data_IF_387331108687
#
_entry.id   IF_387331108687
#
_cell.length_a   1.000
_cell.length_b   1.000
_cell.length_c   1.000
_cell.angle_alpha   90.00
_cell.angle_beta   90.00
_cell.angle_gamma   90.00
#
_symmetry.space_group_name_H-M   'P 1'
#
loop_
_entity.id
_entity.type
_entity.pdbx_description
1 polymer ?
#
# COMPACT_ATOMS: atom_id res chain seq x y z
N UNK A 1 22.60 -21.22 3.52
CA UNK A 1 21.52 -20.90 3.24
C UNK A 1 21.19 -19.33 3.27
N UNK A 2 20.49 -18.45 2.29
CA UNK A 2 20.10 -17.02 2.09
C UNK A 2 19.66 -17.07 3.40
N UNK A 3 19.75 -15.92 4.11
CA UNK A 3 18.80 -15.10 5.26
C UNK A 3 17.60 -14.67 4.80
N UNK A 4 17.57 -14.13 3.78
CA UNK A 4 16.34 -13.85 2.83
C UNK A 4 15.87 -13.99 1.02
N UNK A 5 15.27 -13.81 0.99
CA UNK A 5 15.03 -14.20 -0.58
C UNK A 5 14.86 -12.94 -1.45
N UNK A 6 15.38 -11.79 -0.84
CA UNK A 6 15.31 -10.46 -1.23
C UNK A 6 16.98 -10.25 -0.82
N UNK A 7 17.54 -10.11 -2.32
CA UNK A 7 18.77 -10.05 -2.42
C UNK A 7 19.44 -8.58 -2.45
N UNK A 8 18.45 -7.90 -2.65
CA UNK A 8 18.64 -6.29 -2.60
C UNK A 8 17.27 -5.44 -2.28
N UNK A 9 17.19 -4.98 -0.94
CA UNK A 9 16.17 -4.42 -0.55
C UNK A 9 15.74 -3.14 -0.92
N UNK A 10 16.77 -2.42 -1.11
CA UNK A 10 16.85 -0.76 -2.29
C UNK A 10 16.19 -1.27 -3.35
N UNK A 11 16.19 -2.64 -4.19
CA UNK A 11 15.51 -2.53 -5.46
C UNK A 11 14.04 -2.83 -5.50
N UNK A 12 13.30 -2.67 -3.94
CA UNK A 12 11.71 -3.30 -3.91
C UNK A 12 11.55 -1.88 -2.75
N UNK A 13 12.41 -1.58 -2.15
CA UNK A 13 11.67 -0.22 -1.66
C UNK A 13 12.66 0.90 -0.94
N UNK A 14 12.64 2.18 -1.65
CA UNK A 14 13.26 3.27 -1.14
C UNK A 14 12.68 4.23 -0.39
N UNK A 15 13.51 5.17 0.27
CA UNK A 15 12.75 6.37 1.41
C UNK A 15 13.49 7.26 0.02
N UNK A 16 12.92 8.70 -0.17
CA UNK A 16 13.38 9.82 -0.32
C UNK A 16 12.91 10.90 0.25
N UNK A 17 13.76 11.22 0.72
CA UNK A 17 13.29 12.92 1.38
C UNK A 17 13.63 14.41 -0.03
N UNK A 18 12.70 14.90 -0.15
CA UNK A 18 13.09 15.68 -1.32
C UNK A 18 12.62 17.41 -0.62
N UNK A 19 12.79 18.40 -1.96
CA UNK A 19 11.94 20.18 -1.80
C UNK A 19 10.89 20.06 -3.27
N UNK A 20 10.36 20.60 -2.83
CA UNK A 20 8.86 21.30 -3.98
C UNK A 20 9.83 22.38 -4.31
N UNK A 21 9.34 22.47 -5.53
CA UNK A 21 9.89 23.50 -6.46
C UNK A 21 8.78 24.51 -7.12
N UNK A 22 7.51 23.77 -6.88
CA UNK A 22 6.55 24.22 -7.63
C UNK A 22 6.43 24.31 -9.23
N UNK A 23 7.42 23.60 -9.89
CA UNK A 23 7.54 23.93 -11.18
C UNK A 23 6.83 22.26 -11.97
N UNK A 24 6.42 22.34 -13.43
CA UNK A 24 5.79 21.44 -13.49
C UNK A 24 6.99 19.50 -14.43
N UNK A 25 8.05 20.04 -13.78
CA UNK A 25 8.94 18.63 -13.84
C UNK A 25 9.85 18.78 -12.80
N UNK A 26 9.17 18.74 -11.45
CA UNK A 26 10.09 18.49 -10.65
C UNK A 26 10.47 17.26 -10.55
N UNK A 27 11.75 16.36 -11.10
CA UNK A 27 12.11 15.14 -10.97
C UNK A 27 13.10 14.98 -9.44
N UNK A 28 12.54 13.73 -8.97
CA UNK A 28 12.75 13.38 -7.56
C UNK A 28 13.57 12.15 -8.24
N UNK A 29 15.19 12.31 -7.83
CA UNK A 29 15.98 10.95 -8.12
C UNK A 29 16.18 10.26 -6.89
N UNK A 30 16.40 8.89 -7.18
CA UNK A 30 17.00 8.35 -5.09
C UNK A 30 18.52 8.52 -5.68
N UNK A 31 18.70 8.68 -4.39
CA UNK A 31 20.22 8.48 -3.79
C UNK A 31 21.28 7.41 -4.38
N UNK A 32 20.54 6.39 -4.32
CA UNK A 32 21.48 5.07 -5.08
C UNK A 32 21.23 4.77 -6.15
N UNK A 33 22.32 5.14 -7.06
CA UNK A 33 22.72 4.94 -8.27
C UNK A 33 23.31 3.18 -9.35
N UNK A 34 23.27 2.64 -8.00
CA UNK A 34 23.82 1.42 -8.45
C UNK A 34 22.51 0.19 -8.38
N UNK A 35 21.46 1.06 -7.85
CA UNK A 35 20.73 0.28 -7.69
C UNK A 35 19.16 1.02 -8.01
N UNK A 36 19.03 0.98 -9.05
CA UNK A 36 18.42 1.87 -9.75
C UNK A 36 16.75 1.21 -9.73
N UNK A 37 15.56 2.20 -9.18
CA UNK A 37 14.09 1.40 -8.53
C UNK A 37 13.27 2.18 -9.36
N UNK A 38 12.55 1.75 -10.46
CA UNK A 38 11.34 2.38 -10.86
C UNK A 38 10.14 1.78 -9.85
N UNK A 39 9.76 3.04 -9.01
CA UNK A 39 8.42 2.98 -8.00
C UNK A 39 7.16 2.67 -8.74
N UNK A 40 6.26 2.24 -8.43
CA UNK A 40 4.47 1.30 -8.75
C UNK A 40 4.11 1.92 -7.73
N UNK A 41 4.64 2.43 -6.78
CA UNK A 41 3.68 3.14 -5.79
C UNK A 41 4.87 3.98 -4.74
N UNK A 42 3.85 5.31 -4.38
CA UNK A 42 4.55 6.62 -4.22
C UNK A 42 3.77 7.01 -2.91
N UNK A 43 3.92 6.61 -1.61
CA UNK A 43 3.27 7.72 -0.84
C UNK A 43 3.89 9.07 -0.38
N UNK A 44 3.13 9.98 -0.03
CA UNK A 44 3.96 10.95 -0.43
C UNK A 44 3.30 12.22 1.12
N UNK A 45 3.96 12.23 1.80
CA UNK A 45 4.03 13.49 2.99
C UNK A 45 4.73 14.75 3.23
N UNK A 46 4.09 16.18 3.08
CA UNK A 46 4.91 17.07 3.75
C UNK A 46 5.16 17.05 5.17
N UNK A 47 6.62 17.22 5.67
CA UNK A 47 7.11 17.44 6.70
C UNK A 47 6.92 19.32 7.33
N UNK A 48 6.45 20.02 6.44
CA UNK A 48 6.70 21.55 6.70
C UNK A 48 5.15 22.27 7.18
N UNK A 49 4.19 21.13 6.38
CA UNK A 49 2.48 21.47 6.92
C UNK A 49 2.14 20.27 7.71
N UNK A 50 1.85 21.00 8.94
CA UNK A 50 0.83 20.17 10.08
C UNK A 50 -0.63 19.51 9.11
N UNK A 51 -1.93 19.69 9.89
CA UNK A 51 -3.08 19.22 9.54
C UNK A 51 -3.73 20.36 8.87
N UNK A 52 -4.80 19.92 7.76
CA UNK A 52 -4.65 20.85 6.22
C UNK A 52 -4.53 20.78 4.99
N UNK A 53 -5.13 21.23 4.04
CA UNK A 53 -4.84 21.23 2.79
C UNK A 53 -3.29 20.43 2.41
N UNK A 54 -2.66 21.51 3.20
CA UNK A 54 -1.21 20.91 2.86
C UNK A 54 -0.31 19.69 3.30
N UNK A 55 -1.17 19.13 4.85
CA UNK A 55 -1.08 17.97 5.55
C UNK A 55 -1.67 16.82 5.02
N UNK A 56 -1.88 16.57 3.27
CA UNK A 56 -2.62 15.71 3.66
C UNK A 56 -1.46 14.88 3.24
N UNK A 57 -2.02 12.97 3.36
CA UNK A 57 -1.23 12.32 2.32
C UNK A 57 -1.46 12.13 1.43
N UNK A 58 -0.43 11.86 0.09
CA UNK A 58 -0.90 11.39 -0.62
C UNK A 58 -0.68 10.02 -1.49
N UNK A 59 -1.29 9.24 -2.04
CA UNK A 59 -0.79 7.30 -2.50
C UNK A 59 -0.91 7.56 -3.92
N UNK A 60 0.14 7.62 -4.68
CA UNK A 60 0.32 7.53 -6.27
C UNK A 60 0.43 5.92 -6.93
N UNK A 61 -0.25 5.61 -7.42
CA UNK A 61 0.13 4.21 -7.72
C UNK A 61 -0.36 4.18 -9.33
N UNK A 62 0.59 3.59 -9.95
CA UNK A 62 -0.10 3.06 -11.69
C UNK A 62 -0.95 2.29 -11.90
N UNK A 63 -1.24 1.10 -10.95
CA UNK A 63 -1.96 0.81 -11.05
C UNK A 63 -3.49 1.15 -10.75
N UNK A 64 -3.58 2.32 -10.17
CA UNK A 64 -4.62 3.05 -10.06
C UNK A 64 -5.63 3.63 -10.82
N UNK A 65 -4.20 4.03 -11.62
CA UNK A 65 -4.40 5.32 -12.89
C UNK A 65 -5.69 4.58 -13.94
N UNK A 66 -6.48 5.17 -14.24
CA UNK A 66 -8.14 4.99 -14.92
C UNK A 66 -7.84 5.07 -16.28
N UNK A 67 -6.91 6.08 -16.76
CA UNK A 67 -6.65 6.44 -17.98
C UNK A 67 -6.31 5.61 -19.16
N UNK A 68 -7.19 5.34 -20.17
CA UNK A 68 -6.70 4.61 -21.74
C UNK A 68 -6.00 5.35 -22.19
N UNK A 69 -4.62 5.56 -22.30
CA UNK A 69 -3.47 6.35 -23.21
C UNK A 69 -3.20 7.56 -22.66
N UNK A 70 -3.15 7.64 -21.68
CA UNK A 70 -2.93 8.93 -20.83
C UNK A 70 -1.13 8.48 -20.70
N UNK A 71 -0.46 9.60 -20.74
CA UNK A 71 0.96 9.70 -20.22
C UNK A 71 1.48 9.87 -18.99
N UNK A 72 0.17 10.30 -18.39
CA UNK A 72 0.12 10.98 -16.34
C UNK A 72 -0.12 9.77 -15.74
N UNK A 73 0.70 9.94 -14.55
CA UNK A 73 -0.04 8.90 -13.33
C UNK A 73 -1.31 10.08 -12.62
N UNK A 74 -2.50 10.52 -13.11
CA UNK A 74 -3.18 11.36 -12.84
C UNK A 74 -4.35 10.99 -11.67
N UNK A 75 -3.79 9.82 -10.98
CA UNK A 75 -4.79 9.41 -9.66
C UNK A 75 -4.09 9.69 -8.58
N UNK A 76 -4.64 10.68 -7.70
CA UNK A 76 -4.11 11.05 -6.09
C UNK A 76 -5.39 9.92 -5.24
N UNK A 77 -4.76 8.97 -4.79
CA UNK A 77 -5.46 8.72 -3.76
C UNK A 77 -5.34 9.32 -2.01
N UNK A 78 -6.11 9.22 -0.92
CA UNK A 78 -5.80 10.29 0.23
C UNK A 78 -5.94 9.18 1.09
N UNK A 79 -4.79 8.61 1.47
CA UNK A 79 -5.04 7.82 2.66
C UNK A 79 -5.96 8.19 3.86
N UNK A 80 -5.33 9.43 4.49
CA UNK A 80 -6.28 10.00 5.15
C UNK A 80 -7.60 10.27 5.55
N UNK A 81 -7.97 10.53 4.30
CA UNK A 81 -9.28 11.22 4.17
C UNK A 81 -10.44 10.58 3.44
N UNK A 82 -11.97 10.33 3.72
CA UNK A 82 -12.63 10.30 2.86
C UNK A 82 -13.05 10.51 1.81
N UNK A 83 -12.48 11.31 1.17
CA UNK A 83 -12.28 11.92 -0.37
C UNK A 83 -12.52 10.76 -1.34
N UNK A 84 -13.05 10.66 -2.03
CA UNK A 84 -12.91 9.66 -3.16
C UNK A 84 -11.59 9.87 -3.92
N UNK A 85 -10.80 9.11 -4.56
CA UNK A 85 -9.88 8.95 -5.36
C UNK A 85 -10.34 9.97 -6.44
N UNK A 86 -9.26 11.36 -6.63
CA UNK A 86 -9.08 11.98 -7.57
C UNK A 86 -8.45 11.99 -8.96
N UNK A 87 -9.54 11.82 -9.82
CA UNK A 87 -8.90 11.74 -10.88
C UNK A 87 -8.36 12.41 -12.08
N UNK A 88 -7.40 12.87 -12.58
CA UNK A 88 -7.18 14.39 -13.22
C UNK A 88 -7.00 13.70 -14.65
N UNK A 89 -7.72 14.48 -15.50
CA UNK A 89 -7.74 13.62 -17.31
C UNK A 89 -6.12 14.37 -17.40
N UNK A 90 -6.01 13.24 -19.05
CA UNK A 90 -4.48 13.65 -19.60
C UNK A 90 -4.88 14.79 -20.22
N UNK A 91 -5.59 15.60 -20.11
CA UNK A 91 -5.13 17.23 -20.54
C UNK A 91 -4.75 18.03 -19.16
N UNK A 92 -4.88 17.22 -17.77
CA UNK A 92 -4.20 18.24 -16.62
C UNK A 92 -3.22 18.94 -16.63
N UNK A 93 -2.54 19.97 -16.87
CA UNK A 93 -1.76 20.79 -16.77
C UNK A 93 -0.95 20.91 -15.32
N UNK A 94 -2.04 20.41 -13.97
CA UNK A 94 -1.68 20.84 -13.15
C UNK A 94 -2.21 19.48 -12.31
N UNK A 95 -1.24 19.47 -11.12
CA UNK A 95 -1.65 18.52 -10.03
C UNK A 95 -1.22 17.14 -9.82
N UNK A 96 -0.29 16.26 -10.72
CA UNK A 96 -0.27 15.14 -10.75
C UNK A 96 1.31 14.76 -10.47
N UNK A 97 1.37 13.06 -10.01
CA UNK A 97 2.52 12.31 -10.49
C UNK A 97 2.40 12.67 -12.20
N UNK A 98 4.31 13.16 -12.69
CA UNK A 98 3.49 13.06 -14.14
C UNK A 98 4.26 11.61 -14.43
N UNK A 99 5.40 10.80 -13.79
CA UNK A 99 5.75 9.80 -14.28
C UNK A 99 6.53 9.33 -13.07
N UNK A 100 6.39 8.12 -12.97
CA UNK A 100 7.67 7.03 -12.52
C UNK A 100 8.72 6.44 -13.43
N UNK A 101 9.91 6.75 -12.48
CA UNK A 101 11.21 6.93 -13.68
C UNK A 101 12.37 5.73 -13.61
N UNK A 102 12.89 5.47 -13.92
CA UNK A 102 13.77 4.41 -13.97
C UNK A 102 14.75 4.24 -12.71
N UNK A 103 14.71 5.25 -12.14
CA UNK A 103 15.24 5.77 -10.60
C UNK A 103 14.55 6.43 -9.91
N UNK A 104 13.45 6.69 -9.27
CA UNK A 104 12.59 7.83 -9.09
C UNK A 104 11.10 8.02 -9.49
N UNK A 105 10.59 9.38 -9.70
CA UNK A 105 9.61 10.15 -9.93
C UNK A 105 9.59 11.30 -10.36
N UNK A 106 8.74 11.48 -11.19
CA UNK A 106 8.57 13.52 -11.68
C UNK A 106 7.34 13.90 -11.29
N UNK A 107 7.33 15.06 -10.53
CA UNK A 107 6.10 15.36 -10.17
C UNK A 107 6.19 16.55 -10.96
N UNK A 108 4.80 17.22 -11.18
CA UNK A 108 4.38 18.23 -11.72
C UNK A 108 3.61 19.44 -10.87
N UNK A 109 3.67 20.45 -11.85
CA UNK A 109 3.17 21.79 -10.74
C UNK A 109 1.84 21.24 -9.93
N UNK A 110 1.52 21.57 -9.06
CA UNK A 110 0.08 22.13 -8.16
C UNK A 110 -0.39 22.91 -8.62
N UNK A 111 -1.49 22.77 -9.41
CA UNK A 111 -2.76 23.90 -9.16
C UNK A 111 -2.81 24.42 -7.58
N UNK A 112 -4.05 24.72 -6.99
CA UNK A 112 -4.08 25.67 -6.16
C UNK A 112 -4.26 24.74 -4.72
N UNK A 113 -4.11 23.44 -4.77
CA UNK A 113 -3.80 22.66 -3.79
C UNK A 113 -2.91 21.95 -3.07
N UNK A 114 -1.85 22.39 -3.85
CA UNK A 114 -0.15 22.36 -3.70
C UNK A 114 0.45 21.46 -2.71
N UNK A 115 -0.07 20.05 -2.71
CA UNK A 115 0.05 19.09 -1.84
C UNK A 115 1.53 18.41 -1.63
N UNK A 116 2.14 18.36 -3.18
CA UNK A 116 3.43 17.33 -3.05
C UNK A 116 4.70 18.05 -3.34
N UNK A 117 4.23 19.71 -3.85
CA UNK A 117 5.28 20.19 -4.90
C UNK A 117 5.72 21.45 -4.65
N UNK A 118 5.19 21.99 -3.43
CA UNK A 118 4.85 23.51 -3.12
C UNK A 118 6.40 24.07 -2.88
N UNK A 119 6.70 25.12 -3.95
CA UNK A 119 7.77 25.62 -3.73
C UNK A 119 8.32 25.83 -2.13
N UNK A 120 9.63 25.54 -2.00
CA UNK A 120 10.16 25.89 -0.22
C UNK A 120 9.64 25.17 0.76
N UNK A 121 8.66 23.69 0.75
CA UNK A 121 8.35 22.72 1.59
C UNK A 121 8.88 21.93 1.03
N UNK A 122 9.35 20.93 1.84
CA UNK A 122 9.87 19.54 2.36
C UNK A 122 9.13 18.74 2.61
N UNK A 123 9.35 17.29 1.73
CA UNK A 123 8.58 16.37 1.75
C UNK A 123 9.46 14.77 1.81
N UNK A 124 8.73 13.50 2.31
CA UNK A 124 9.44 12.36 2.47
C UNK A 124 7.86 11.69 1.49
N UNK A 125 9.36 10.89 0.54
CA UNK A 125 8.18 9.81 -0.11
C UNK A 125 8.52 8.41 0.28
N UNK A 126 7.74 7.22 0.67
CA UNK A 126 8.08 6.04 0.89
C UNK A 126 7.31 5.47 -0.45
N UNK A 127 8.52 4.68 -1.52
CA UNK A 127 8.70 4.32 -2.98
C UNK A 127 8.42 2.48 -2.74
N UNK A 128 7.46 1.80 -2.97
CA UNK A 128 7.26 0.63 -3.06
C UNK A 128 7.49 0.21 -4.19
N UNK A 129 8.23 -1.16 -4.86
CA UNK A 129 8.17 -1.46 -5.82
C UNK A 129 7.31 -2.81 -5.91
N UNK A 130 6.05 -2.81 -7.00
CA UNK A 130 4.93 -4.29 -7.34
C UNK A 130 5.43 -4.98 -8.14
N UNK A 131 4.65 -5.02 -8.91
CA UNK A 131 4.24 -6.45 -9.99
C UNK A 131 4.86 -5.68 -11.34
N UNK A 132 4.46 -4.20 -11.66
CA UNK A 132 4.30 -3.09 -12.58
C UNK A 132 2.79 -2.94 -12.81
N UNK A 133 2.05 -2.44 -14.21
CA UNK A 133 1.03 -2.03 -14.09
C UNK A 133 0.03 -2.95 -15.45
N UNK A 134 -0.72 -3.70 -14.95
CA UNK A 134 -1.57 -4.10 -15.60
C UNK A 134 -2.19 -3.53 -16.19
N UNK A 135 -2.67 -3.95 -17.77
CA UNK A 135 -2.79 -3.29 -18.65
C UNK A 135 -4.09 -3.53 -19.33
N UNK A 136 -5.06 -4.16 -19.15
CA UNK A 136 -6.27 -5.11 -19.07
C UNK A 136 -6.90 -5.71 -17.81
N UNK A 137 -8.14 -5.77 -18.04
CA UNK A 137 -9.64 -5.73 -16.82
C UNK A 137 -9.30 -7.50 -17.19
N UNK A 138 -9.38 -8.08 -16.55
CA UNK A 138 -9.85 -9.65 -16.19
C UNK A 138 -11.35 -9.78 -16.56
N UNK A 139 -11.43 -10.60 -17.26
CA UNK A 139 -13.33 -10.84 -17.81
C UNK A 139 -13.44 -12.27 -17.47
N UNK A 140 -12.43 -13.14 -17.04
CA UNK A 140 -13.03 -14.84 -16.94
C UNK A 140 -13.20 -15.11 -15.77
N UNK A 141 -13.54 -15.61 -15.74
CA UNK A 141 -14.46 -16.48 -14.61
C UNK A 141 -13.65 -17.51 -13.53
N UNK A 142 -13.28 -18.18 -14.78
CA UNK A 142 -12.84 -19.30 -13.78
C UNK A 142 -11.62 -19.68 -15.13
N UNK A 143 -10.50 -20.62 -14.50
CA UNK A 143 -9.46 -20.70 -15.34
C UNK A 143 -8.23 -20.06 -15.51
N UNK A 144 -7.91 -19.15 -16.33
CA UNK A 144 -6.58 -18.67 -17.13
C UNK A 144 -7.11 -17.35 -16.64
N UNK A 145 -6.57 -15.76 -16.28
CA UNK A 145 -6.59 -14.99 -16.11
C UNK A 145 -6.69 -14.12 -17.60
N UNK A 146 -7.53 -13.20 -18.08
CA UNK A 146 -7.28 -12.50 -19.16
C UNK A 146 -5.78 -11.82 -19.58
N UNK A 147 -5.31 -11.96 -20.73
CA UNK A 147 -4.43 -11.49 -20.65
C UNK A 147 -4.02 -10.34 -20.54
N UNK A 148 -2.84 -9.74 -19.95
CA UNK A 148 -2.48 -8.45 -19.75
C UNK A 148 -3.14 -7.96 -18.24
N UNK A 149 -3.95 -8.60 -17.71
CA UNK A 149 -4.99 -8.38 -16.61
C UNK A 149 -4.03 -8.67 -15.42
N UNK A 150 -3.07 -9.45 -15.09
CA UNK A 150 -2.16 -9.41 -13.88
C UNK A 150 -0.34 -9.39 -14.53
N UNK A 151 0.38 -8.18 -13.65
CA UNK A 151 1.60 -8.37 -14.23
C UNK A 151 2.30 -8.99 -12.59
N UNK A 152 3.40 -9.98 -13.23
CA UNK A 152 4.14 -10.49 -12.34
C UNK A 152 5.49 -9.81 -11.93
N UNK A 153 6.15 -9.60 -11.02
CA UNK A 153 7.63 -9.18 -11.27
C UNK A 153 8.21 -8.27 -12.40
N UNK A 154 6.93 -7.22 -12.64
CA UNK A 154 6.94 -6.46 -14.09
C UNK A 154 6.95 -6.99 -15.44
N UNK A 155 6.36 -8.30 -15.25
CA UNK A 155 6.24 -8.86 -16.56
C UNK A 155 4.93 -9.28 -16.57
N UNK A 156 3.81 -8.34 -17.52
CA UNK A 156 2.49 -8.65 -18.30
C UNK A 156 2.39 -10.10 -18.74
N UNK A 157 1.26 -10.92 -18.18
CA UNK A 157 1.25 -12.42 -18.35
C UNK A 157 0.12 -12.44 -19.56
N UNK A 158 0.60 -13.28 -20.27
CA UNK A 158 -0.51 -13.47 -21.49
C UNK A 158 -1.14 -14.50 -21.28
N UNK A 159 -1.34 -15.43 -20.28
CA UNK A 159 -1.84 -16.50 -19.56
C UNK A 159 -1.69 -16.89 -18.09
N UNK A 160 -2.06 -16.48 -17.53
CA UNK A 160 -2.09 -16.96 -15.89
C UNK A 160 -3.32 -17.59 -15.38
N UNK A 161 -2.94 -18.81 -15.09
CA UNK A 161 -3.96 -19.32 -14.13
C UNK A 161 -3.32 -19.48 -12.24
N UNK A 162 -4.05 -19.07 -11.64
CA UNK A 162 -4.18 -19.36 -10.47
C UNK A 162 -4.02 -20.66 -9.78
N UNK A 163 -3.30 -20.82 -8.68
CA UNK A 163 -2.94 -22.33 -8.11
C UNK A 163 -4.47 -23.05 -7.87
N UNK A 164 -3.59 -24.56 -8.13
CA UNK A 164 -5.34 -25.66 -7.62
C UNK A 164 -5.77 -25.43 -6.70
N UNK A 165 -5.53 -24.73 -6.00
CA UNK A 165 -6.08 -24.76 -4.04
C UNK A 165 -7.35 -23.27 -4.50
N UNK A 166 -7.31 -22.91 -5.78
CA UNK A 166 -8.56 -21.60 -5.60
C UNK A 166 -9.40 -22.52 -6.19
N UNK A 167 -10.42 -22.34 -5.60
CA UNK A 167 -11.90 -23.36 -6.17
C UNK A 167 -12.93 -22.31 -7.19
N UNK A 168 -12.66 -20.54 -6.40
CA UNK A 168 -13.59 -19.71 -7.10
C UNK A 168 -13.32 -18.11 -6.83
N UNK A 169 -14.29 -17.09 -7.06
CA UNK A 169 -13.35 -15.49 -7.27
C UNK A 169 -12.71 -15.33 -7.97
N UNK A 170 -12.91 -16.10 -8.86
CA UNK A 170 -11.46 -15.27 -10.17
C UNK A 170 -12.72 -14.18 -10.78
N UNK A 171 -14.12 -13.82 -10.95
CA UNK A 171 -14.71 -13.22 -11.18
C UNK A 171 -14.59 -11.85 -10.09
N UNK A 172 -13.99 -11.97 -9.37
CA UNK A 172 -13.90 -10.91 -8.17
C UNK A 172 -12.70 -9.71 -8.19
N UNK A 173 -11.97 -10.44 -9.73
CA UNK A 173 -10.54 -10.05 -9.43
C UNK A 173 -10.54 -9.13 -11.12
N UNK A 174 -10.58 -7.83 -10.88
CA UNK A 174 -10.18 -7.32 -12.23
C UNK A 174 -8.35 -6.73 -12.87
N UNK A 175 -7.91 -6.32 -12.03
CA UNK A 175 -6.67 -6.45 -12.02
C UNK A 175 -5.53 -7.13 -10.66
N UNK A 176 -4.57 -7.26 -11.52
CA UNK A 176 -3.73 -7.64 -10.21
C UNK A 176 -2.17 -7.71 -10.53
N UNK A 177 -1.45 -6.98 -9.58
CA UNK A 177 0.39 -6.42 -9.80
C UNK A 177 0.88 -7.17 -8.61
N UNK A 178 1.74 -7.92 -9.02
CA UNK A 178 2.22 -8.87 -7.68
C UNK A 178 3.70 -8.59 -8.01
N UNK A 179 4.45 -8.93 -6.81
CA UNK A 179 5.87 -8.75 -6.39
C UNK A 179 5.88 -9.84 -5.76
N UNK A 180 6.11 -10.95 -6.42
CA UNK A 180 6.51 -12.57 -5.23
C UNK A 180 7.87 -12.53 -4.38
N UNK A 181 9.33 -11.41 -5.10
CA UNK A 181 10.28 -11.20 -4.34
C UNK A 181 9.78 -10.62 -2.91
N UNK A 182 9.36 -9.42 -3.13
CA UNK A 182 9.05 -8.41 -1.93
C UNK A 182 7.83 -8.75 -1.17
N UNK A 183 7.27 -9.84 -1.66
CA UNK A 183 6.12 -10.29 -0.40
C UNK A 183 4.93 -8.95 -0.48
N UNK A 184 4.82 -8.35 -2.01
CA UNK A 184 3.51 -7.67 -1.84
C UNK A 184 2.92 -7.37 -3.42
N UNK A 185 1.12 -7.10 -3.23
CA UNK A 185 0.46 -7.54 -4.44
C UNK A 185 -0.61 -6.20 -4.24
N UNK A 186 -0.39 -5.67 -5.43
CA UNK A 186 -1.78 -5.00 -5.61
C UNK A 186 -3.39 -5.28 -6.25
N UNK A 187 -4.40 -5.15 -6.03
CA UNK A 187 -4.98 -5.42 -6.71
C UNK A 187 -6.29 -4.93 -6.80
N UNK A 188 -7.35 -4.81 -8.14
CA UNK A 188 -8.44 -4.11 -7.87
C UNK A 188 -9.39 -5.26 -8.05
N UNK A 189 -10.38 -5.09 -7.59
CA UNK A 189 -11.75 -6.51 -6.74
C UNK A 189 -13.06 -5.73 -6.91
N UNK A 190 -13.67 -6.59 -7.26
CA UNK A 190 -15.77 -5.88 -7.09
C UNK A 190 -16.37 -6.56 -7.10
N UNK A 191 -17.58 -6.49 -6.62
CA UNK A 191 -18.53 -7.63 -6.77
C UNK A 191 -18.45 -8.87 -5.45
N UNK A 192 -17.49 -8.91 -4.59
CA UNK A 192 -17.38 -9.16 -3.19
C UNK A 192 -18.00 -9.28 -2.33
N UNK A 193 -18.84 -10.17 -1.53
CA UNK A 193 -19.14 -10.63 -0.67
C UNK A 193 -19.06 -11.10 0.26
N UNK A 194 -19.66 -11.09 1.54
CA UNK A 194 -19.62 -11.79 2.68
C UNK A 194 -19.48 -13.32 1.99
N UNK A 195 -18.25 -14.02 2.76
CA UNK A 195 -18.09 -15.21 2.78
C UNK A 195 -17.00 -15.53 1.15
N UNK A 196 -17.19 -14.61 0.61
CA UNK A 196 -16.30 -14.71 -1.13
C UNK A 196 -14.92 -14.61 -0.28
N UNK A 197 -13.96 -15.59 -1.39
CA UNK A 197 -12.67 -16.10 -1.40
C UNK A 197 -12.32 -15.30 -3.07
N UNK A 198 -11.09 -15.03 -2.69
CA UNK A 198 -10.36 -14.52 -3.91
C UNK A 198 -8.73 -14.99 -3.65
N UNK A 199 -7.83 -15.37 -5.13
CA UNK A 199 -6.32 -15.16 -4.41
C UNK A 199 -6.09 -14.14 -4.59
N UNK A 200 -4.66 -14.08 -3.84
CA UNK A 200 -3.94 -12.98 -3.73
C UNK A 200 -2.54 -12.71 -4.41
N UNK A 201 -2.05 -13.78 -5.23
CA UNK A 201 -0.96 -14.13 -5.99
C UNK A 201 0.08 -14.10 -5.22
N UNK A 202 0.11 -13.91 -3.40
CA UNK A 202 1.32 -13.67 -2.83
C UNK A 202 1.82 -15.28 -2.76
N UNK A 203 3.08 -15.88 -2.24
CA UNK A 203 3.70 -17.31 -1.87
C UNK A 203 3.36 -17.12 -0.41
N UNK A 204 2.74 -16.15 0.41
CA UNK A 204 2.59 -16.32 1.46
C UNK A 204 1.39 -15.77 2.20
N UNK A 205 0.93 -15.83 3.22
CA UNK A 205 -0.18 -15.21 3.96
C UNK A 205 -0.09 -13.69 4.38
N UNK A 206 -0.71 -13.25 3.65
CA UNK A 206 -1.49 -11.46 3.32
C UNK A 206 -0.97 -11.17 5.42
N UNK A 207 -0.60 -10.28 5.84
CA UNK A 207 -0.17 -9.35 7.19
C UNK A 207 -0.42 -8.40 7.11
N UNK A 208 -0.33 -7.34 6.01
CA UNK A 208 -1.23 -5.91 5.67
C UNK A 208 -2.03 -6.06 4.89
N UNK A 209 -3.10 -5.06 5.07
CA UNK A 209 -4.04 -4.80 3.64
C UNK A 209 -4.15 -3.49 3.67
N UNK A 210 -4.11 -2.52 3.10
CA UNK A 210 -4.89 -0.69 2.88
C UNK A 210 -5.72 -1.34 1.58
N UNK A 211 -7.22 -1.09 2.04
CA UNK A 211 -8.03 -0.90 1.01
C UNK A 211 -9.04 0.28 0.90
N UNK A 212 -9.14 0.61 -0.34
CA UNK A 212 -9.84 1.92 -1.02
C UNK A 212 -10.76 2.03 -1.87
N UNK A 213 -12.31 2.25 -1.20
CA UNK A 213 -13.28 2.25 -2.54
C UNK A 213 -12.55 3.13 -4.02
N UNK A 214 -13.21 2.78 -5.06
CA UNK A 214 -12.59 3.29 -6.53
C UNK A 214 -13.57 4.47 -6.14
N UNK A 215 -14.80 4.50 -5.67
CA UNK A 215 -15.77 6.22 -6.14
C UNK A 215 -16.37 5.93 -4.79
N UNK A 216 -17.22 7.00 -4.70
CA UNK A 216 -17.62 7.24 -3.03
C UNK A 216 -16.47 7.82 -2.33
N UNK A 217 -17.19 8.19 -0.92
CA UNK A 217 -16.44 9.22 0.14
C UNK A 217 -16.05 7.54 1.45
N UNK A 218 -15.34 6.45 0.89
CA UNK A 218 -14.68 5.97 1.66
C UNK A 218 -13.26 5.84 2.67
N UNK A 219 -13.30 5.96 3.54
CA UNK A 219 -11.83 5.92 4.06
C UNK A 219 -10.67 4.85 3.67
N UNK A 220 -9.57 5.22 3.32
CA UNK A 220 -8.35 4.06 3.17
C UNK A 220 -8.82 3.20 4.68
N UNK A 221 -9.13 1.84 4.40
CA UNK A 221 -9.20 0.77 6.01
C UNK A 221 -7.78 0.10 5.38
N UNK A 222 -7.01 0.06 6.57
CA UNK A 222 -6.30 -0.61 7.14
C UNK A 222 -6.33 -2.14 8.06
N UNK A 223 -6.17 -3.09 7.48
CA UNK A 223 -6.36 -4.43 8.04
C UNK A 223 -4.47 -5.12 8.62
N UNK A 224 -4.54 -5.44 9.86
CA UNK A 224 -3.31 -6.10 10.16
C UNK A 224 -3.97 -7.72 10.00
N UNK A 225 -3.40 -8.73 9.73
CA UNK A 225 -3.71 -10.28 9.24
C UNK A 225 -3.11 -10.89 10.22
N UNK A 226 -2.92 -11.45 11.15
CA UNK A 226 -2.47 -12.99 12.12
C UNK A 226 -2.40 -13.90 11.40
N UNK A 227 -0.97 -14.48 11.32
CA UNK A 227 -0.90 -15.41 11.11
C UNK A 227 -0.90 -16.81 11.77
N UNK A 228 -1.11 -16.76 13.16
CA UNK A 228 -1.53 -17.33 14.41
C UNK A 228 -2.53 -17.10 14.83
N UNK A 229 -3.58 -18.44 15.55
CA UNK A 229 -4.59 -18.25 16.15
C UNK A 229 -5.06 -17.67 17.80
N UNK A 230 -3.89 -16.98 18.30
CA UNK A 230 -3.67 -16.19 19.40
C UNK A 230 -3.59 -15.13 18.70
N UNK A 231 -4.65 -14.15 18.56
CA UNK A 231 -5.37 -12.96 18.25
C UNK A 231 -4.26 -12.25 19.23
N UNK A 232 -3.15 -11.38 18.73
CA UNK A 232 -2.68 -10.07 18.83
C UNK A 232 -3.71 -9.25 19.34
N UNK A 233 -4.63 -8.85 18.63
CA UNK A 233 -5.64 -7.85 18.35
C UNK A 233 -7.02 -8.27 19.37
N UNK A 234 -7.04 -9.10 19.87
CA UNK A 234 -8.15 -9.69 21.21
C UNK A 234 -8.16 -8.58 22.05
N UNK A 235 -9.47 -8.11 21.79
CA UNK A 235 -10.46 -7.31 23.63
C UNK A 235 -11.11 -8.44 23.62
N UNK A 236 -11.56 -9.00 24.52
CA UNK A 236 -12.17 -9.87 25.58
C UNK A 236 -13.73 -10.62 24.61
N UNK A 237 -13.04 -11.86 24.33
CA UNK A 237 -14.43 -12.52 24.09
C UNK A 237 -15.18 -13.49 22.90
N UNK A 238 -14.26 -13.11 21.73
CA UNK A 238 -14.46 -13.26 20.22
C UNK A 238 -13.27 -13.80 19.56
N UNK A 239 -13.20 -14.83 18.88
CA UNK A 239 -12.33 -15.21 18.28
C UNK A 239 -11.76 -13.98 16.90
N UNK A 240 -11.33 -12.85 17.11
CA UNK A 240 -10.95 -11.68 16.04
C UNK A 240 -9.53 -11.90 15.62
N UNK A 241 -9.65 -12.12 14.34
CA UNK A 241 -8.25 -12.52 13.47
C UNK A 241 -7.51 -11.51 12.74
N UNK A 242 -8.44 -10.19 12.87
CA UNK A 242 -7.96 -8.79 12.43
C UNK A 242 -8.12 -8.00 12.96
N UNK A 243 -7.63 -6.92 12.83
CA UNK A 243 -8.43 -5.40 13.13
C UNK A 243 -8.24 -4.58 11.86
N UNK A 244 -9.16 -3.67 11.82
CA UNK A 244 -9.48 -2.90 10.66
C UNK A 244 -9.06 -1.85 11.25
N UNK A 245 -8.65 -0.62 11.01
CA UNK A 245 -8.73 0.70 10.99
C UNK A 245 -8.46 2.10 9.66
N UNK A 246 -9.32 3.01 10.27
CA UNK A 246 -9.71 4.20 9.06
C UNK A 246 -7.87 4.55 8.91
N UNK A 247 -7.05 4.90 8.13
CA UNK A 247 -5.85 6.02 8.22
C UNK A 247 -6.20 7.30 8.90
N UNK A 248 -7.49 7.46 8.55
CA UNK A 248 -7.73 8.65 9.21
C UNK A 248 -7.79 9.06 10.66
N UNK A 249 -7.07 10.03 10.50
CA UNK A 249 -6.59 10.19 12.18
C UNK A 249 -8.15 9.78 13.24
N UNK A 250 -7.87 9.35 14.29
CA UNK A 250 -8.54 8.77 15.90
C UNK A 250 -9.59 7.90 15.43
N UNK A 251 -9.72 7.35 14.57
CA UNK A 251 -10.73 5.90 14.87
C UNK A 251 -9.43 5.36 15.94
N UNK A 252 -10.28 4.83 17.19
CA UNK A 252 -10.17 3.54 17.74
C UNK A 252 -10.18 2.20 16.78
N UNK A 253 -9.07 1.14 16.86
CA UNK A 253 -9.65 0.35 16.16
C UNK A 253 -10.55 -0.58 16.49
N UNK A 254 -11.61 -0.58 16.01
CA UNK A 254 -12.81 -0.61 16.02
C UNK A 254 -12.82 -2.24 16.82
N UNK A 255 -13.89 -2.72 17.56
CA UNK A 255 -14.02 -3.98 18.15
C UNK A 255 -14.62 -4.88 17.52
N UNK A 256 -15.05 -4.50 15.91
CA UNK A 256 -15.93 -5.19 15.28
C UNK A 256 -14.59 -5.83 14.32
N UNK A 257 -14.09 -7.02 15.32
CA UNK A 257 -12.67 -8.00 14.90
C UNK A 257 -13.81 -8.96 12.98
N UNK A 258 -12.80 -8.14 12.10
CA UNK A 258 -12.87 -9.58 11.33
C UNK A 258 -12.27 -10.24 11.01
N UNK A 259 -12.74 -11.75 10.48
CA UNK A 259 -12.02 -13.02 10.92
C UNK A 259 -11.79 -12.78 9.41
N UNK A 260 -10.26 -12.92 9.17
CA UNK A 260 -9.94 -12.93 7.63
C UNK A 260 -9.34 -14.65 8.02
N UNK A 261 -10.25 -15.52 7.10
CA UNK A 261 -9.74 -16.47 7.24
C UNK A 261 -8.32 -16.92 5.68
N UNK A 262 -7.88 -15.62 6.20
CA UNK A 262 -6.54 -15.90 5.15
C UNK A 262 -5.95 -16.95 5.17
N UNK A 263 -5.57 -17.31 4.07
CA UNK A 263 -4.32 -18.60 4.06
C UNK A 263 -3.21 -17.85 3.28
N UNK A 264 -2.03 -18.72 3.15
CA UNK A 264 -1.28 -18.54 1.93
C UNK A 264 -1.20 -18.36 0.52
N UNK A 265 -2.95 -18.38 0.08
CA UNK A 265 -3.14 -18.51 -1.46
C UNK A 265 -4.67 -17.51 -1.60
N UNK A 266 -5.39 -17.43 -0.93
CA UNK A 266 -7.05 -16.72 -0.59
C UNK A 266 -6.82 -16.04 0.58
N UNK A 267 -7.60 -14.85 0.22
CA UNK A 267 -8.05 -14.20 0.89
C UNK A 267 -9.68 -13.95 0.65
N UNK A 268 -9.97 -13.98 1.95
CA UNK A 268 -11.97 -14.30 2.20
C UNK A 268 -12.48 -12.85 2.97
N UNK A 269 -13.34 -12.39 1.90
CA UNK A 269 -13.97 -11.37 2.06
C UNK A 269 -15.18 -11.04 3.51
N UNK A 270 -15.08 -10.83 4.73
CA UNK A 270 -15.79 -11.01 5.64
C UNK A 270 -16.79 -9.70 5.84
N UNK A 271 -18.12 -9.89 6.83
CA UNK A 271 -18.74 -9.11 6.89
C UNK A 271 -19.09 -7.80 6.71
N UNK A 272 -18.18 -6.99 7.00
CA UNK A 272 -17.64 -5.31 6.90
C UNK A 272 -16.44 -5.33 5.81
N UNK A 273 -16.20 -6.21 4.95
CA UNK A 273 -15.04 -6.12 3.89
C UNK A 273 -16.22 -5.71 2.88
N UNK A 274 -17.66 -5.80 2.99
CA UNK A 274 -18.42 -5.58 1.62
C UNK A 274 -17.59 -4.97 0.84
N UNK A 275 -17.79 -5.04 -0.18
CA UNK A 275 -17.48 -4.42 -1.76
C UNK A 275 -18.74 -4.10 -2.14
N UNK A 276 -19.05 -3.75 -1.59
CA UNK A 276 -20.51 -2.88 -1.89
C UNK A 276 -21.00 -3.08 -3.04
N UNK A 277 -21.90 -4.24 -3.58
CA UNK A 277 -22.27 -4.27 -4.97
C UNK A 277 -21.53 -4.33 -6.18
N UNK A 278 -21.53 -3.61 -6.88
CA UNK A 278 -20.95 -3.07 -8.23
C UNK A 278 -19.55 -2.49 -8.13
N UNK A 279 -19.40 -1.22 -6.92
CA UNK A 279 -18.31 -1.08 -6.40
C UNK A 279 -16.73 -1.64 -6.72
N UNK A 280 -16.01 -1.07 -7.27
CA UNK A 280 -14.28 -1.69 -7.41
C UNK A 280 -13.88 -1.25 -5.97
N UNK A 281 -12.90 -1.94 -5.85
CA UNK A 281 -12.03 -1.45 -4.36
C UNK A 281 -10.66 -1.68 -4.99
N UNK A 282 -9.77 -1.26 -4.69
CA UNK A 282 -8.13 -0.94 -4.35
C UNK A 282 -7.98 -1.77 -3.55
N UNK A 283 -7.23 -2.74 -3.15
CA UNK A 283 -6.63 -3.36 -2.53
C UNK A 283 -4.90 -3.69 -2.14
N UNK A 284 -3.94 -2.95 -1.25
CA UNK A 284 -2.69 -3.06 -1.09
C UNK A 284 -2.36 -3.94 -0.32
N UNK A 285 -1.27 -4.83 -0.54
CA UNK A 285 -1.85 -6.38 0.60
C UNK A 285 -0.18 -6.38 0.70
N UNK A 286 0.59 -6.75 1.78
CA UNK A 286 1.89 -7.37 1.82
C UNK A 286 1.94 -8.18 2.83
N UNK A 287 2.62 -9.10 2.56
CA UNK A 287 3.31 -10.55 3.52
C UNK A 287 4.44 -10.33 4.29
N UNK A 288 4.57 -10.65 5.56
CA UNK A 288 6.22 -10.94 5.65
C UNK A 288 7.32 -11.57 4.47
N UNK A 289 8.25 -10.89 4.57
CA UNK A 289 9.72 -11.55 4.01
C UNK A 289 10.60 -11.20 4.80
N UNK A 290 10.90 -12.59 4.93
CA UNK A 290 12.27 -12.80 5.78
C UNK A 290 13.53 -11.70 5.60
N UNK A 291 14.01 -10.83 6.37
CA UNK A 291 14.92 -10.14 6.13
C UNK A 291 14.78 -8.96 5.58
N UNK A 292 13.31 -8.58 5.07
CA UNK A 292 13.28 -7.12 4.53
C UNK A 292 11.55 -6.85 5.02
N UNK A 293 10.44 -7.54 5.04
CA UNK A 293 9.73 -6.95 5.78
C UNK A 293 9.13 -7.98 7.51
N UNK A 294 8.50 -7.05 7.89
CA UNK A 294 8.19 -7.97 9.49
C UNK A 294 6.89 -6.88 10.48
N UNK A 295 6.15 -7.81 10.88
CA UNK A 295 4.97 -7.62 11.12
C UNK A 295 4.80 -7.84 12.84
N UNK A 296 4.83 -6.86 13.74
CA UNK A 296 4.65 -7.45 14.70
C UNK A 296 4.09 -6.55 16.27
N UNK A 297 3.74 -7.22 17.31
CA UNK A 297 2.87 -6.09 18.27
C UNK A 297 3.89 -6.14 19.31
N UNK A 298 3.93 -4.93 19.70
CA UNK A 298 4.69 -4.87 21.21
C UNK A 298 4.25 -4.13 22.24
N UNK A 299 4.43 -4.60 23.59
CA UNK A 299 3.56 -3.81 24.83
C UNK A 299 4.40 -2.87 24.79
N UNK A 300 3.90 -1.33 24.94
CA UNK A 300 4.48 -0.59 25.76
C UNK A 300 5.00 -0.53 27.28
N UNK A 301 6.08 -0.66 27.51
CA UNK A 301 6.02 -0.47 29.47
C UNK A 301 6.13 0.48 29.97
N UNK A 302 5.97 1.80 29.45
CA UNK A 302 5.74 3.01 30.10
C UNK A 302 7.17 3.88 30.12
N UNK A 303 8.19 3.31 30.10
CA UNK A 303 9.23 3.96 30.38
C UNK A 303 10.40 4.28 29.43
N UNK A 304 11.71 5.31 29.28
CA UNK A 304 12.38 6.22 28.55
C UNK A 304 13.07 4.61 28.00
N UNK A 305 13.56 3.78 28.35
CA UNK A 305 14.02 2.42 27.49
C UNK A 305 12.88 1.83 27.14
N UNK A 306 12.06 2.28 25.94
CA UNK A 306 10.93 1.61 25.44
C UNK A 306 11.48 -0.05 25.12
N UNK A 307 10.35 -0.89 24.71
CA UNK A 307 10.82 -2.45 24.49
C UNK A 307 11.83 -2.46 23.33
N UNK A 308 12.28 -3.78 23.40
CA UNK A 308 13.27 -3.72 21.78
C UNK A 308 12.40 -4.41 20.93
N UNK A 309 11.75 -4.34 19.66
CA UNK A 309 11.21 -5.24 19.04
C UNK A 309 12.28 -5.53 17.91
N UNK A 310 12.38 -7.23 18.09
CA UNK A 310 13.14 -7.40 16.61
C UNK A 310 12.96 -7.86 15.13
N UNK A 311 13.12 -7.15 14.73
CA UNK A 311 13.00 -7.00 13.35
C UNK A 311 13.74 -8.06 12.40
N UNK A 312 14.99 -8.64 12.90
CA UNK A 312 15.69 -9.73 11.98
C UNK A 312 16.53 -8.67 11.25
N UNK A 313 16.12 -7.60 10.71
CA UNK A 313 17.07 -6.41 9.91
C UNK A 313 16.66 -4.96 10.43
N UNK A 314 17.81 -3.90 9.71
CA UNK A 314 17.55 -2.68 9.87
C UNK A 314 16.76 -2.02 9.46
N UNK A 315 15.79 -1.80 9.79
CA UNK A 315 14.16 -1.42 8.71
C UNK A 315 14.81 -0.09 8.30
N UNK A 316 14.41 0.63 7.17
CA UNK A 316 14.11 2.00 6.64
C UNK A 316 12.97 2.25 6.97
N UNK A 317 12.13 1.76 7.00
CA UNK A 317 10.95 2.29 7.25
C UNK A 317 10.18 1.07 8.57
N UNK A 318 9.42 2.44 10.00
CA UNK A 318 8.56 1.25 10.99
C UNK A 318 6.91 2.49 10.98
N UNK A 319 6.14 1.65 11.05
CA UNK A 319 4.64 2.19 10.64
C UNK A 319 4.30 1.31 12.24
N UNK A 320 4.07 2.42 13.08
CA UNK A 320 3.64 2.38 14.66
C UNK A 320 1.95 2.21 14.51
N UNK A 321 1.08 1.74 15.06
CA UNK A 321 -0.47 2.29 15.47
C UNK A 321 -0.47 1.70 16.34
N UNK A 322 -1.07 2.62 17.80
CA UNK A 322 -1.83 1.71 18.96
C UNK A 322 -3.01 1.36 19.11
N UNK A 323 -2.89 -0.06 19.24
CA UNK A 323 -4.09 -0.48 19.66
C UNK A 323 -4.98 -0.10 20.67
N UNK A 324 -6.52 -0.64 20.80
CA UNK A 324 -7.12 0.12 22.06
C UNK A 324 -7.53 1.24 22.24
N UNK A 325 -6.70 2.43 21.33
CA UNK A 325 -7.29 3.75 21.76
C UNK A 325 -7.25 4.79 20.22
N UNK A 326 -7.44 5.49 20.31
CA UNK A 326 -7.68 6.48 19.36
C UNK A 326 -6.48 7.36 19.13
N UNK A 327 -5.54 6.95 18.12
CA UNK A 327 -4.03 7.24 18.03
C UNK A 327 -3.87 7.91 16.43
N UNK A 328 -3.16 8.42 16.04
CA UNK A 328 -2.41 8.45 14.92
C UNK A 328 -1.77 7.17 14.27
N UNK A 329 -1.52 6.88 13.02
CA UNK A 329 -0.14 6.07 12.43
C UNK A 329 0.91 7.07 12.56
N UNK A 330 2.24 6.58 12.93
CA UNK A 330 4.04 7.65 13.45
C UNK A 330 4.23 6.71 12.20
N UNK A 331 4.94 7.41 11.76
CA UNK A 331 5.60 6.74 10.12
C UNK A 331 7.56 7.34 11.00
N UNK A 332 8.13 6.40 11.02
CA UNK A 332 9.50 6.71 11.16
C UNK A 332 10.54 5.87 9.95
N UNK A 333 11.49 6.64 9.81
CA UNK A 333 12.14 6.22 8.23
C UNK A 333 13.57 6.82 8.43
N UNK A 334 14.27 6.19 7.98
CA UNK A 334 16.18 6.71 7.96
C UNK A 334 16.53 7.51 7.16
N UNK A 335 15.45 8.15 6.64
CA UNK A 335 15.94 9.26 6.01
C UNK A 335 15.47 10.99 6.14
N UNK A 336 15.12 10.60 7.64
CA UNK A 336 14.01 11.62 8.48
C UNK A 336 15.06 12.22 9.41
N UNK A 337 16.03 11.50 9.91
CA UNK A 337 17.17 11.43 11.15
C UNK A 337 18.26 11.45 10.47
N UNK A 338 19.60 12.10 10.65
CA UNK A 338 20.51 11.91 9.77
C UNK A 338 21.30 10.74 10.64
N UNK A 339 20.87 10.71 12.13
CA UNK A 339 21.82 9.37 12.56
C UNK A 339 20.57 8.76 13.35
N UNK A 340 20.98 7.73 12.88
CA UNK A 340 19.99 6.08 13.63
C UNK A 340 20.61 5.90 15.08
N UNK A 341 21.59 6.86 16.16
CA UNK A 341 21.17 6.85 17.27
C UNK A 341 20.12 7.25 17.93
N UNK A 342 19.14 6.24 18.85
CA UNK A 342 18.60 6.33 19.92
C UNK A 342 17.02 6.67 19.07
N UNK A 343 16.36 5.64 18.88
CA UNK A 343 15.35 6.12 18.25
C UNK A 343 14.25 6.31 20.28
N UNK A 344 14.71 7.98 20.80
CA UNK A 344 14.24 8.02 22.31
C UNK A 344 12.54 8.27 21.79
#
# INVERSE_FOLDING_TARGET
MAYTTVDLAQSHFKVKRYSGTGSNSNAITFDETTNSMQPDVVLVKSRSKGTGAGGIWVLYSIMVNNQTGGTKISSEVYPNATTAISHYGSSATTGALKSMDSNGFTLDSEGDNKRHNLSGDSYMAWCWKFGGNPTADNTATSGAMTANSISIDGTLQSNHTPSASFTGGLEHIQRVSVNTVAGCCWMKISGASNGDTFPHFLNSTPTMIWKKPQSGTGAMEVSLVEANEDAFFHESGTNNRGKKDDFVNNASFADDARDYDNTSSVLAAEDDWSVNGSEANYLWIWSETPGFSRYNRYEGNGNTNGPKVMCGFKPALVIIKRVGASSPFIFFDNKNKTTNTTIE
#
